data_IF_431511841563
#
_entry.id   IF_431511841563
#
_cell.length_a   1.000
_cell.length_b   1.000
_cell.length_c   1.000
_cell.angle_alpha   90.00
_cell.angle_beta   90.00
_cell.angle_gamma   90.00
#
_symmetry.space_group_name_H-M   'P 1'
#
loop_
_entity.id
_entity.type
_entity.pdbx_description
1 polymer ?
#
# COMPACT_ATOMS: atom_id res chain seq x y z
N UNK A 1 -3.75 6.41 2.37
CA UNK A 1 -4.06 6.57 3.83
C UNK A 1 -2.44 6.00 4.29
N UNK A 2 -2.04 5.86 5.41
CA UNK A 2 -0.91 5.38 6.04
C UNK A 2 -1.12 5.10 7.48
N UNK A 3 0.20 4.07 7.82
CA UNK A 3 0.34 3.94 9.42
C UNK A 3 1.99 3.68 9.23
N UNK A 4 2.04 4.52 10.28
CA UNK A 4 3.46 4.31 10.81
C UNK A 4 3.68 3.58 11.98
N UNK A 5 4.23 2.27 12.45
CA UNK A 5 4.65 1.96 13.46
C UNK A 5 6.26 2.18 14.28
N UNK A 6 6.92 2.97 13.52
CA UNK A 6 7.98 3.69 14.39
C UNK A 6 7.70 4.51 15.34
N UNK A 7 6.56 5.18 15.03
CA UNK A 7 5.83 6.14 16.22
C UNK A 7 5.02 5.59 17.21
N UNK A 8 4.92 4.13 17.31
CA UNK A 8 4.43 3.42 18.12
C UNK A 8 5.68 3.59 19.80
N UNK A 9 4.68 3.69 20.71
CA UNK A 9 5.32 3.35 21.99
C UNK A 9 5.73 4.76 22.88
N UNK A 10 5.84 5.99 21.77
CA UNK A 10 6.14 7.69 22.17
C UNK A 10 4.95 8.55 22.66
N UNK A 11 5.15 9.18 23.37
CA UNK A 11 3.71 10.20 23.40
C UNK A 11 4.52 11.63 22.16
N UNK A 12 3.12 11.33 21.23
CA UNK A 12 3.06 12.31 20.23
C UNK A 12 1.90 13.48 20.51
N UNK A 13 2.04 14.61 20.17
CA UNK A 13 1.28 15.46 19.65
C UNK A 13 0.58 15.37 18.25
N UNK A 14 0.04 15.51 17.92
CA UNK A 14 -0.65 15.70 16.13
C UNK A 14 -1.72 16.67 15.89
N UNK A 15 -1.38 17.45 15.03
CA UNK A 15 -2.57 18.40 14.46
C UNK A 15 -3.26 17.60 13.54
N UNK A 16 -4.96 17.63 13.98
CA UNK A 16 -5.89 17.46 13.05
C UNK A 16 -5.71 18.28 11.44
N UNK A 17 -5.68 17.89 10.30
CA UNK A 17 -5.05 18.70 9.29
C UNK A 17 -6.48 18.87 8.27
N UNK A 18 -7.86 18.38 8.36
CA UNK A 18 -8.65 18.70 7.82
C UNK A 18 -9.67 17.56 8.14
N UNK A 19 -11.30 17.82 8.25
CA UNK A 19 -11.70 16.57 8.75
C UNK A 19 -11.84 15.60 7.26
N UNK A 20 -11.07 15.68 6.54
CA UNK A 20 -11.24 14.75 4.84
C UNK A 20 -9.67 13.93 5.20
N UNK A 21 -8.80 14.79 6.14
CA UNK A 21 -7.68 13.91 6.23
C UNK A 21 -7.45 14.38 7.77
N UNK A 22 -7.25 13.16 8.66
CA UNK A 22 -7.50 12.60 9.95
C UNK A 22 -6.06 12.09 10.50
N UNK A 23 -5.29 12.38 10.85
CA UNK A 23 -3.59 12.59 11.50
C UNK A 23 -3.98 12.36 13.19
N UNK A 24 -3.78 10.90 13.43
CA UNK A 24 -4.00 10.39 14.85
C UNK A 24 -2.91 9.67 15.06
N UNK A 25 -1.95 9.86 16.52
CA UNK A 25 -1.23 9.05 17.12
C UNK A 25 -1.96 8.12 18.31
N UNK A 26 -1.66 6.85 18.11
CA UNK A 26 -1.88 6.46 18.86
C UNK A 26 -0.96 5.46 19.57
N UNK A 27 -0.49 5.60 21.31
CA UNK A 27 0.84 5.15 21.97
C UNK A 27 1.22 3.35 21.57
N UNK A 28 -0.60 2.25 21.45
CA UNK A 28 0.27 0.93 20.94
C UNK A 28 0.11 0.77 19.70
N UNK A 29 -0.09 1.89 18.72
CA UNK A 29 -0.23 1.65 17.31
C UNK A 29 0.88 2.57 16.55
N UNK A 30 1.04 3.92 16.99
CA UNK A 30 1.61 4.89 16.31
C UNK A 30 0.86 5.77 15.88
N UNK A 31 1.78 6.27 14.40
CA UNK A 31 0.93 7.61 13.67
C UNK A 31 0.14 6.98 12.60
N UNK A 32 -1.50 7.41 12.51
CA UNK A 32 -2.06 6.58 11.23
C UNK A 32 -2.76 7.88 10.75
N UNK A 33 -2.72 8.25 9.75
CA UNK A 33 -3.09 8.71 8.54
C UNK A 33 -4.49 8.41 7.94
N UNK A 34 -5.68 8.85 8.33
CA UNK A 34 -7.49 8.13 7.99
C UNK A 34 -7.32 9.50 6.95
N UNK A 35 -8.00 8.97 5.65
CA UNK A 35 -8.79 9.88 4.70
C UNK A 35 -10.30 9.42 4.11
N UNK A 36 -10.80 10.50 3.91
CA UNK A 36 -12.28 10.67 3.14
C UNK A 36 -12.62 10.76 1.95
N UNK A 37 -13.66 10.14 1.29
CA UNK A 37 -13.84 10.77 -0.15
C UNK A 37 -12.81 10.36 -1.16
N UNK A 38 -12.07 9.43 -1.05
CA UNK A 38 -10.17 9.44 -2.09
C UNK A 38 -10.94 9.10 -3.13
N UNK A 39 -10.30 9.91 -3.93
CA UNK A 39 -9.99 9.63 -5.27
C UNK A 39 -8.91 7.80 -5.22
N UNK A 40 -9.57 6.66 -5.69
CA UNK A 40 -8.60 5.84 -5.87
C UNK A 40 -7.96 5.81 -7.18
N UNK A 41 -6.29 4.55 -6.42
CA UNK A 41 -5.68 4.99 -7.87
C UNK A 41 -5.84 3.92 -8.33
N UNK A 42 -5.36 3.90 -9.71
CA UNK A 42 -5.64 3.22 -10.87
C UNK A 42 -3.65 2.51 -11.05
N UNK A 43 -4.30 1.05 -11.66
CA UNK A 43 -3.59 0.18 -11.89
C UNK A 43 -3.38 -1.03 -12.85
N UNK A 44 -2.39 -1.62 -13.58
CA UNK A 44 -3.02 -2.41 -14.66
C UNK A 44 -3.52 -4.26 -13.65
N UNK A 45 -4.56 -4.92 -13.95
CA UNK A 45 -4.76 -5.92 -13.55
C UNK A 45 -5.72 -6.82 -14.21
N UNK A 46 -4.40 -8.19 -14.53
CA UNK A 46 -5.11 -9.19 -14.81
C UNK A 46 -5.49 -11.05 -14.49
N UNK A 47 -6.30 -9.95 -13.11
CA UNK A 47 -6.92 -11.56 -12.39
C UNK A 47 -5.81 -11.86 -11.39
N UNK A 48 -4.74 -11.94 -11.03
CA UNK A 48 -3.74 -11.77 -10.39
C UNK A 48 -2.98 -10.42 -9.33
N UNK A 49 -2.37 -11.28 -7.97
CA UNK A 49 -1.64 -10.32 -7.57
C UNK A 49 -0.14 -11.06 -6.99
N UNK A 50 1.10 -10.31 -6.96
CA UNK A 50 1.80 -10.77 -6.44
C UNK A 50 1.67 -10.77 -4.80
N UNK A 51 2.26 -11.64 -4.31
CA UNK A 51 2.13 -11.16 -2.36
C UNK A 51 3.50 -11.60 -1.99
N UNK A 52 3.92 -11.03 -1.24
CA UNK A 52 4.60 -10.86 0.58
C UNK A 52 4.38 -11.97 0.73
N UNK A 53 5.47 -13.26 1.17
CA UNK A 53 5.13 -14.64 2.13
C UNK A 53 5.99 -14.03 3.45
N UNK A 54 5.48 -14.39 4.60
CA UNK A 54 6.15 -14.48 5.53
C UNK A 54 7.70 -15.45 5.66
N UNK A 55 8.47 -14.65 5.63
CA UNK A 55 9.74 -15.04 5.44
C UNK A 55 10.79 -14.47 4.04
N UNK A 56 10.02 -14.28 3.12
CA UNK A 56 10.38 -13.24 2.05
C UNK A 56 11.69 -12.37 2.46
N UNK A 57 12.15 -11.38 1.74
CA UNK A 57 13.12 -10.40 1.60
C UNK A 57 12.33 -9.14 1.11
N UNK A 58 12.52 -8.10 2.10
CA UNK A 58 12.24 -6.72 2.03
C UNK A 58 13.29 -5.81 1.81
N UNK A 59 12.38 -4.62 1.20
CA UNK A 59 13.96 -3.64 0.51
C UNK A 59 13.92 -2.83 1.73
N UNK A 60 15.17 -2.94 2.62
CA UNK A 60 15.57 -2.29 3.43
C UNK A 60 15.71 -0.46 3.33
N UNK A 61 15.95 -0.11 2.03
CA UNK A 61 16.16 1.25 1.91
C UNK A 61 14.86 2.05 1.05
N UNK A 62 14.53 1.15 0.54
CA UNK A 62 13.21 1.40 -0.35
C UNK A 62 11.58 0.89 -0.08
N UNK A 63 10.81 0.78 -0.95
CA UNK A 63 9.29 0.41 -0.89
C UNK A 63 9.00 -1.17 -1.00
N UNK A 64 8.61 -1.99 -0.52
CA UNK A 64 8.36 -3.47 -0.62
C UNK A 64 6.73 -3.07 -0.64
N UNK A 65 6.56 -3.96 -1.56
CA UNK A 65 5.18 -3.64 -2.32
C UNK A 65 4.92 -5.59 -1.88
N UNK A 66 4.08 -5.15 -0.86
CA UNK A 66 3.56 -6.21 -0.20
C UNK A 66 1.98 -7.81 -0.97
N UNK A 67 1.23 -6.60 -2.06
CA UNK A 67 0.14 -7.37 -2.64
C UNK A 67 0.01 -6.89 -4.10
N UNK A 68 1.11 -6.35 -4.76
CA UNK A 68 0.77 -5.46 -5.95
C UNK A 68 0.16 -6.11 -6.79
N UNK A 69 -0.78 -5.47 -7.81
CA UNK A 69 -1.69 -5.93 -8.70
C UNK A 69 -0.55 -6.60 -9.82
N UNK A 70 -1.19 -7.68 -11.01
CA UNK A 70 -0.23 -8.37 -11.99
C UNK A 70 -0.78 -7.58 -13.24
N UNK A 71 0.12 -7.07 -14.19
CA UNK A 71 -0.73 -6.43 -15.89
C UNK A 71 0.34 -5.56 -16.16
N UNK A 72 0.24 -5.15 -17.35
CA UNK A 72 0.90 -4.04 -17.70
C UNK A 72 0.22 -3.64 -19.14
N UNK A 73 0.25 -2.44 -19.91
CA UNK A 73 -0.21 -2.17 -21.57
C UNK A 73 -0.35 -2.91 -22.05
N UNK A 74 0.68 -4.24 -22.22
CA UNK A 74 1.05 -5.21 -23.43
C UNK A 74 0.66 -6.47 -23.00
N UNK A 75 -0.42 -6.54 -21.58
CA UNK A 75 -1.09 -7.68 -21.68
C UNK A 75 -2.49 -7.60 -21.80
N UNK A 76 -2.42 -8.73 -22.95
CA UNK A 76 -4.12 -8.64 -23.10
C UNK A 76 -5.10 -8.80 -22.32
N UNK A 77 -5.28 -9.30 -21.81
CA UNK A 77 -6.16 -9.66 -20.18
C UNK A 77 -6.10 -8.83 -19.30
N UNK A 78 -5.11 -8.00 -19.05
CA UNK A 78 -5.23 -6.88 -17.98
C UNK A 78 -6.35 -5.59 -18.78
N UNK A 79 -7.04 -4.89 -17.76
CA UNK A 79 -7.25 -4.10 -17.06
C UNK A 79 -6.82 -2.91 -16.21
N UNK A 80 -7.46 -1.70 -16.71
CA UNK A 80 -6.91 -0.80 -15.23
C UNK A 80 -7.84 -0.74 -14.17
N UNK A 81 -8.06 -1.13 -13.08
CA UNK A 81 -8.59 -0.96 -11.92
C UNK A 81 -8.53 0.16 -11.16
N UNK A 82 -9.69 0.17 -9.97
CA UNK A 82 -9.78 1.28 -8.85
C UNK A 82 -8.87 0.16 -7.91
N UNK A 83 -7.67 0.96 -6.95
CA UNK A 83 -7.21 0.52 -5.77
C UNK A 83 -7.38 1.65 -4.85
N UNK A 84 -7.27 0.96 -3.58
CA UNK A 84 -7.13 1.83 -2.14
C UNK A 84 -5.54 1.27 -1.93
N UNK A 85 -4.72 2.51 -2.03
CA UNK A 85 -3.38 2.26 -1.96
C UNK A 85 -3.21 2.68 -0.34
N UNK A 86 -2.53 1.73 0.78
CA UNK A 86 -2.35 1.98 2.28
C UNK A 86 -0.45 1.81 2.27
N UNK A 87 -0.24 2.67 2.49
CA UNK A 87 1.37 2.69 2.63
C UNK A 87 1.62 2.57 4.19
N UNK A 88 2.78 1.85 4.73
CA UNK A 88 3.11 1.78 5.96
C UNK A 88 4.43 1.58 6.09
N UNK A 89 4.70 2.21 7.86
CA UNK A 89 6.40 1.56 7.79
C UNK A 89 6.02 0.98 9.16
N UNK A 90 6.91 -0.31 8.96
CA UNK A 90 6.49 -1.73 9.26
C UNK A 90 7.74 -1.96 9.80
N UNK A 91 8.00 -3.08 10.96
CA UNK A 91 9.05 -3.26 11.80
C UNK A 91 9.63 -4.47 10.75
N UNK A 92 11.25 -4.40 10.78
CA UNK A 92 11.59 -5.76 9.89
C UNK A 92 13.11 -6.02 10.40
N UNK A 93 13.27 -7.19 10.02
CA UNK A 93 14.83 -7.99 10.65
C UNK A 93 15.93 -7.72 9.67
N UNK A 94 16.81 -6.28 10.53
CA UNK A 94 18.14 -5.55 9.59
C UNK A 94 18.96 -6.42 8.97
N UNK A 95 19.24 -7.91 9.34
CA UNK A 95 20.22 -8.32 8.96
C UNK A 95 19.48 -9.99 8.41
N UNK A 96 18.28 -10.45 8.57
CA UNK A 96 17.23 -11.50 7.90
C UNK A 96 16.77 -10.88 6.91
N UNK A 97 16.58 -9.71 6.84
CA UNK A 97 15.46 -8.65 6.04
C UNK A 97 14.23 -9.24 5.19
N UNK A 98 13.39 -9.98 6.34
CA UNK A 98 11.99 -10.29 6.37
C UNK A 98 10.95 -9.38 7.30
N UNK A 99 9.92 -8.99 7.32
CA UNK A 99 9.01 -8.20 8.01
C UNK A 99 9.44 -9.25 9.23
N UNK A 100 9.21 -8.33 10.81
CA UNK A 100 8.57 -9.11 11.98
C UNK A 100 7.11 -9.98 12.08
N UNK A 101 7.49 -10.53 12.71
CA UNK A 101 5.79 -10.76 13.02
C UNK A 101 5.72 -10.70 14.74
N UNK A 102 5.72 -9.41 15.14
CA UNK A 102 5.61 -9.06 16.49
C UNK A 102 4.17 -9.55 17.79
N UNK A 103 5.11 -10.26 18.45
CA UNK A 103 3.39 -9.91 19.64
C UNK A 103 2.66 -9.19 19.96
N UNK A 104 2.02 -8.51 19.68
CA UNK A 104 1.51 -6.89 19.77
C UNK A 104 0.23 -7.54 21.09
N UNK A 105 -0.59 -8.34 21.12
CA UNK A 105 -1.46 -8.93 22.05
C UNK A 105 -0.91 -9.44 23.11
N UNK A 106 -0.70 -9.05 24.66
CA UNK A 106 -0.47 -9.16 25.50
C UNK A 106 1.82 -9.05 25.34
N UNK A 107 2.07 -8.57 24.71
CA UNK A 107 3.07 -8.22 24.28
C UNK A 107 3.92 -6.36 24.23
N UNK A 108 3.93 -6.08 23.17
CA UNK A 108 4.28 -5.07 22.40
C UNK A 108 3.30 -3.81 22.87
N UNK A 109 1.78 -4.13 23.17
CA UNK A 109 1.18 -3.33 23.50
C UNK A 109 0.80 -3.10 25.02
N UNK A 110 1.77 -4.06 25.85
CA UNK A 110 1.65 -4.26 27.24
C UNK A 110 2.98 -3.11 27.70
N UNK A 111 3.85 -3.81 27.50
CA UNK A 111 5.32 -3.36 27.40
C UNK A 111 6.20 -2.33 26.70
N UNK A 112 5.89 -2.05 25.43
CA UNK A 112 5.98 -0.98 24.36
C UNK A 112 8.01 -1.13 24.04
N UNK A 113 8.28 -2.26 24.00
CA UNK A 113 9.19 -2.85 23.54
C UNK A 113 9.44 -3.63 22.51
N UNK A 114 9.85 -3.32 21.48
CA UNK A 114 9.63 -3.88 20.09
C UNK A 114 10.60 -5.07 19.96
N UNK A 115 11.88 -5.04 21.04
CA UNK A 115 13.00 -5.94 20.72
C UNK A 115 12.77 -7.58 21.48
N UNK A 116 11.47 -6.86 22.63
CA UNK A 116 11.12 -8.44 23.05
C UNK A 116 9.74 -8.33 22.55
N UNK A 117 8.72 -8.27 21.94
CA UNK A 117 7.81 -8.17 21.09
C UNK A 117 8.48 -8.72 19.90
N UNK A 118 9.45 -8.50 19.02
CA UNK A 118 9.88 -9.39 18.30
C UNK A 118 10.61 -10.43 18.39
N UNK A 119 11.14 -10.71 19.32
CA UNK A 119 11.39 -12.23 20.04
C UNK A 119 10.40 -13.02 20.36
N UNK A 120 9.30 -12.63 20.82
CA UNK A 120 8.35 -13.59 21.39
C UNK A 120 7.63 -13.98 19.82
N UNK A 121 7.50 -12.84 19.17
CA UNK A 121 6.91 -13.39 18.17
C UNK A 121 7.10 -14.15 17.03
N UNK A 122 8.60 -13.78 16.72
CA UNK A 122 9.46 -14.43 15.48
C UNK A 122 9.42 -15.96 16.13
N UNK A 123 9.82 -16.34 17.58
CA UNK A 123 10.18 -17.65 18.13
C UNK A 123 9.11 -18.14 17.44
N UNK A 124 7.28 -17.49 18.05
CA UNK A 124 6.06 -18.34 17.68
C UNK A 124 5.97 -18.61 16.04
N UNK A 125 6.49 -17.47 15.17
CA UNK A 125 6.06 -18.35 14.25
C UNK A 125 7.08 -19.12 12.89
N UNK A 126 8.77 -19.56 14.49
CA UNK A 126 9.20 -20.17 13.53
C UNK A 126 10.51 -19.69 12.96
N UNK A 127 10.64 -18.21 12.93
CA UNK A 127 11.74 -17.57 12.12
C UNK A 127 12.38 -16.92 13.14
N UNK A 128 13.47 -16.85 12.66
CA UNK A 128 14.52 -16.50 13.09
C UNK A 128 14.72 -14.81 13.53
N UNK A 129 15.39 -14.33 14.94
CA UNK A 129 15.54 -12.80 15.17
C UNK A 129 17.00 -12.40 15.12
N UNK A 130 17.40 -11.46 14.54
CA UNK A 130 18.87 -11.40 14.73
C UNK A 130 19.22 -10.18 15.98
N UNK A 131 18.15 -9.48 16.56
CA UNK A 131 18.13 -8.83 17.42
C UNK A 131 17.95 -7.06 17.24
N UNK A 132 18.06 -6.99 15.50
CA UNK A 132 18.20 -5.57 15.14
C UNK A 132 17.22 -5.59 14.35
N UNK A 133 16.04 -4.52 15.08
CA UNK A 133 15.09 -4.03 13.85
C UNK A 133 15.48 -3.02 13.22
N UNK A 134 14.74 -3.03 12.25
CA UNK A 134 14.90 -1.80 11.01
C UNK A 134 13.58 -1.44 10.83
N UNK A 135 12.79 -0.43 10.68
CA UNK A 135 11.60 -0.08 10.01
C UNK A 135 11.52 0.33 8.97
N UNK A 136 10.92 -0.29 7.76
CA UNK A 136 10.84 -0.21 6.33
C UNK A 136 9.76 0.67 5.66
N UNK A 137 9.95 0.77 4.14
CA UNK A 137 8.11 1.18 3.95
C UNK A 137 7.53 0.64 3.35
N UNK A 138 6.05 0.30 3.07
CA UNK A 138 5.56 -0.95 2.80
C UNK A 138 4.08 -0.06 1.91
N UNK A 139 3.26 -0.87 0.96
CA UNK A 139 2.62 -0.55 -0.04
C UNK A 139 1.63 -1.39 -0.29
N UNK A 140 0.43 -1.62 -0.30
CA UNK A 140 -0.66 -2.61 -0.38
C UNK A 140 -1.83 -2.00 -1.00
N UNK A 141 -1.72 -2.78 -1.86
CA UNK A 141 -3.10 -2.24 -2.40
C UNK A 141 -4.38 -3.27 -2.70
N UNK A 142 -5.68 -2.38 -2.40
CA UNK A 142 -6.90 -3.18 -1.83
C UNK A 142 -7.77 -2.84 -3.01
N UNK A 143 -7.71 -3.45 -4.15
CA UNK A 143 -9.31 -3.61 -4.95
C UNK A 143 -10.67 -2.93 -3.91
N UNK A 144 -10.84 -2.09 -5.35
CA UNK A 144 -12.15 -0.93 -4.94
C UNK A 144 -13.49 -1.64 -5.87
N UNK A 145 -14.15 -2.59 -5.10
CA UNK A 145 -15.51 -3.30 -5.98
C UNK A 145 -16.66 -2.85 -5.39
N UNK A 146 -16.56 -2.11 -4.54
CA UNK A 146 -18.24 -1.49 -3.22
C UNK A 146 -17.85 -0.09 -3.50
N UNK A 147 -19.27 0.31 -3.06
CA UNK A 147 -19.41 1.93 -3.14
C UNK A 147 -19.79 2.25 -4.70
N UNK A 148 -20.70 1.29 -5.68
CA UNK A 148 -20.68 2.12 -6.84
C UNK A 148 -21.85 3.48 -6.53
N UNK A 149 -21.22 4.63 -7.13
CA UNK A 149 -22.00 5.28 -7.40
C UNK A 149 -23.25 5.21 -8.03
N UNK A 150 -23.86 6.18 -8.92
CA UNK A 150 -25.37 6.69 -9.58
C UNK A 150 -24.54 6.83 -10.63
N UNK A 151 -25.04 6.46 -12.35
CA UNK A 151 -24.57 6.69 -13.44
C UNK A 151 -24.54 8.36 -13.68
N UNK A 152 -24.90 8.92 -13.17
CA UNK A 152 -24.74 10.45 -12.81
C UNK A 152 -23.82 11.45 -12.36
N UNK A 153 -23.07 10.02 -11.30
CA UNK A 153 -21.09 10.51 -11.04
C UNK A 153 -20.45 9.37 -11.46
N UNK A 154 -20.45 8.53 -12.93
CA UNK A 154 -19.80 8.18 -12.97
C UNK A 154 -18.53 8.63 -13.97
N UNK A 155 -17.21 8.19 -14.20
CA UNK A 155 -16.22 9.14 -14.23
C UNK A 155 -16.71 9.42 -15.52
N UNK A 156 -16.98 10.49 -16.39
CA UNK A 156 -16.50 11.11 -17.74
C UNK A 156 -15.28 10.89 -18.26
N UNK A 157 -15.60 11.46 -19.64
CA UNK A 157 -14.25 11.51 -20.35
C UNK A 157 -13.26 12.38 -20.18
N UNK A 158 -13.57 13.77 -19.08
CA UNK A 158 -12.73 14.91 -18.86
C UNK A 158 -12.21 14.57 -17.34
N UNK A 159 -12.98 13.57 -17.07
CA UNK A 159 -12.20 13.03 -15.43
C UNK A 159 -10.82 12.03 -15.58
N UNK A 160 -10.91 11.47 -16.96
CA UNK A 160 -9.76 10.63 -17.37
C UNK A 160 -8.85 11.93 -18.35
N UNK A 161 -8.79 12.58 -19.16
CA UNK A 161 -8.69 13.10 -20.39
C UNK A 161 -8.62 14.75 -19.99
N UNK A 162 -7.65 14.87 -19.08
CA UNK A 162 -7.47 16.41 -18.39
C UNK A 162 -5.92 16.40 -17.80
N UNK A 163 -5.25 17.97 -17.37
CA UNK A 163 -4.47 18.12 -17.43
C UNK A 163 -4.19 17.50 -15.76
N UNK A 164 -5.36 17.43 -14.86
CA UNK A 164 -5.87 16.81 -13.89
C UNK A 164 -6.43 16.10 -13.79
N UNK A 165 -6.27 14.94 -14.65
CA UNK A 165 -7.17 13.51 -14.68
C UNK A 165 -7.05 12.78 -13.51
N UNK A 166 -7.96 11.63 -13.66
CA UNK A 166 -7.66 11.06 -12.63
C UNK A 166 -6.84 9.69 -13.31
N UNK A 167 -6.17 9.65 -14.22
CA UNK A 167 -5.17 8.50 -14.85
C UNK A 167 -3.72 9.11 -15.10
N UNK A 168 -2.76 8.04 -13.98
CA UNK A 168 -1.15 9.00 -14.79
C UNK A 168 -1.13 7.98 -15.84
N UNK A 169 -0.96 8.48 -17.44
CA UNK A 169 -0.79 7.51 -18.59
C UNK A 169 0.44 7.18 -18.70
N UNK A 170 1.20 8.07 -18.06
CA UNK A 170 2.43 7.74 -18.42
C UNK A 170 3.04 6.27 -17.43
N UNK A 171 2.71 6.35 -15.89
CA UNK A 171 3.22 5.23 -14.76
C UNK A 171 2.03 3.96 -15.55
N UNK A 172 1.26 4.37 -16.03
CA UNK A 172 0.48 3.12 -16.90
C UNK A 172 0.95 2.37 -18.40
N UNK A 173 1.86 3.21 -19.01
CA UNK A 173 3.19 2.80 -19.99
C UNK A 173 2.43 3.18 -21.04
N UNK A 174 1.25 4.70 -21.08
CA UNK A 174 1.16 4.77 -22.43
C UNK A 174 2.44 6.31 -22.80
N UNK A 175 2.49 6.64 -23.82
CA UNK A 175 3.29 7.93 -24.97
C UNK A 175 2.85 9.01 -24.31
N UNK A 176 1.64 9.55 -23.78
CA UNK A 176 0.52 10.32 -23.49
C UNK A 176 -0.90 10.24 -23.16
N UNK A 177 -1.29 11.05 -23.17
CA UNK A 177 -3.05 10.76 -23.38
C UNK A 177 -3.31 10.45 -24.38
N UNK A 178 -4.05 8.66 -23.83
CA UNK A 178 -4.55 8.35 -25.54
C UNK A 178 -5.51 8.30 -26.56
N UNK A 179 -6.37 9.70 -25.65
CA UNK A 179 -6.99 10.69 -26.70
C UNK A 179 -6.70 11.61 -27.40
N UNK A 180 -5.36 11.63 -27.69
CA UNK A 180 -4.40 12.46 -27.98
C UNK A 180 -3.42 11.86 -28.95
N UNK A 181 -2.95 10.94 -28.11
CA UNK A 181 -1.41 9.99 -28.99
C UNK A 181 -1.88 8.92 -29.21
N UNK A 182 -3.14 8.03 -29.27
CA UNK A 182 -3.78 6.89 -29.29
C UNK A 182 -3.25 6.06 -28.35
N UNK A 183 -4.36 4.91 -28.82
CA UNK A 183 -4.32 3.43 -27.35
C UNK A 183 -3.68 2.42 -27.84
N UNK A 184 -3.48 1.57 -27.30
CA UNK A 184 -3.39 0.38 -27.50
C UNK A 184 -3.67 -0.22 -28.64
N UNK A 185 -3.53 -0.96 -29.48
CA UNK A 185 -3.58 -1.94 -30.35
C UNK A 185 -3.51 -3.10 -30.00
N UNK A 186 -4.76 -3.98 -30.21
CA UNK A 186 -4.85 -5.39 -30.08
C UNK A 186 -4.73 -5.79 -31.46
N UNK A 187 -3.48 -6.52 -31.92
CA UNK A 187 -3.44 -7.14 -33.43
C UNK A 187 -4.90 -8.12 -32.98
N UNK A 188 -5.63 -7.51 -34.30
CA UNK A 188 -6.95 -8.87 -34.92
C UNK A 188 -6.04 -9.91 -35.22
N UNK A 189 -5.72 -10.91 -34.42
CA UNK A 189 -5.96 -12.18 -34.39
C UNK A 189 -7.35 -12.59 -35.19
N UNK A 190 -7.58 -12.93 -36.76
CA UNK A 190 -8.65 -12.96 -37.52
C UNK A 190 -9.36 -14.64 -36.85
#
# INVERSE_FOLDING_TARGET
MFWDWSKAGKTMKVSQDNPYCITTHHKKKGLLIKKQNIRPDYAWYNGKHRQYLTGDSVNLDGVTYLNSPVGNISDPEARIAPYKLFSGIQPADAKYEYLIIPKLWGGYWKHFDWDRAARDGMKAAGLKYSGKIKFVNTKMYWRVNHEVVPKEHALSCTNCHSYDGVMDFEALGYKGDPAIVGCRSKERTD
#
